data_IF_926966393503
#
_entry.id   IF_926966393503
#
_cell.length_a   1.000
_cell.length_b   1.000
_cell.length_c   1.000
_cell.angle_alpha   90.00
_cell.angle_beta   90.00
_cell.angle_gamma   90.00
#
_symmetry.space_group_name_H-M   'P 1'
#
loop_
_entity.id
_entity.type
_entity.pdbx_description
1 polymer ?
#
# COMPACT_ATOMS: atom_id res chain seq x y z
N UNK A 1 -80.67 -1.10 -13.64
CA UNK A 1 -79.27 -1.09 -14.11
C UNK A 1 -79.17 0.78 -13.45
N UNK A 2 -78.96 0.69 -12.38
CA UNK A 2 -78.29 0.02 -11.05
C UNK A 2 -76.93 -0.16 -11.44
N UNK A 3 -75.62 0.16 -10.02
CA UNK A 3 -75.52 1.21 -9.22
C UNK A 3 -74.14 1.34 -8.63
N UNK A 4 -73.69 2.13 -8.54
CA UNK A 4 -73.38 2.86 -7.40
C UNK A 4 -72.33 2.06 -6.56
N UNK A 5 -71.24 2.28 -5.86
CA UNK A 5 -70.59 2.84 -4.71
C UNK A 5 -70.27 1.14 -4.56
N UNK A 6 -68.60 1.40 -3.94
CA UNK A 6 -68.18 1.49 -2.52
C UNK A 6 -66.01 1.49 -2.40
N UNK A 7 -65.72 2.62 -1.82
CA UNK A 7 -65.60 3.19 -0.71
C UNK A 7 -65.86 2.48 0.25
N UNK A 8 -64.43 2.03 1.34
CA UNK A 8 -64.00 1.85 2.58
C UNK A 8 -62.83 0.78 2.95
N UNK A 9 -61.44 1.81 2.88
CA UNK A 9 -60.74 2.08 4.35
C UNK A 9 -60.42 0.80 5.01
N UNK A 10 -59.49 0.74 5.15
CA UNK A 10 -58.97 0.42 6.41
C UNK A 10 -57.57 1.78 6.93
N UNK A 11 -59.05 2.20 7.70
CA UNK A 11 -57.89 3.20 8.76
C UNK A 11 -56.74 2.75 9.64
N UNK A 12 -56.26 4.27 9.87
CA UNK A 12 -55.51 4.32 11.05
C UNK A 12 -53.93 3.91 10.49
N UNK A 13 -52.62 4.25 11.12
CA UNK A 13 -52.43 5.69 12.04
C UNK A 13 -51.37 6.33 11.99
N UNK A 14 -51.12 7.54 11.68
CA UNK A 14 -49.57 8.46 12.13
C UNK A 14 -48.26 7.40 11.56
N UNK A 15 -47.33 8.54 10.88
CA UNK A 15 -46.13 8.53 10.87
C UNK A 15 -45.84 9.68 10.16
N UNK A 16 -45.34 10.66 10.43
CA UNK A 16 -44.88 11.59 10.05
C UNK A 16 -43.36 11.43 9.40
N UNK A 17 -42.98 10.84 8.32
CA UNK A 17 -41.69 10.85 7.77
C UNK A 17 -42.09 11.98 6.42
N UNK A 18 -41.03 12.89 7.15
CA UNK A 18 -40.39 14.34 6.45
C UNK A 18 -39.11 13.42 5.86
N UNK A 19 -39.49 12.87 4.35
CA UNK A 19 -38.59 12.55 3.40
C UNK A 19 -37.39 13.41 3.23
N UNK A 20 -36.27 13.17 4.05
CA UNK A 20 -34.95 14.11 4.56
C UNK A 20 -34.51 13.56 2.97
N UNK A 21 -34.27 14.66 1.97
CA UNK A 21 -33.58 14.64 0.58
C UNK A 21 -32.38 13.59 0.85
N UNK A 22 -32.12 12.89 0.04
CA UNK A 22 -30.92 11.79 0.51
C UNK A 22 -29.58 12.82 0.71
N UNK A 23 -29.23 12.91 1.38
CA UNK A 23 -28.41 13.80 1.60
C UNK A 23 -26.87 13.70 0.97
N UNK A 24 -27.03 14.64 -0.19
CA UNK A 24 -25.78 14.70 -1.11
C UNK A 24 -25.26 14.76 -0.20
N UNK A 25 -24.04 13.84 0.80
CA UNK A 25 -22.54 13.49 0.60
C UNK A 25 -22.11 14.59 -0.14
N UNK A 26 -21.56 15.59 0.50
CA UNK A 26 -20.84 16.55 -0.02
C UNK A 26 -19.86 15.64 -0.46
N UNK A 27 -19.74 14.99 -1.19
CA UNK A 27 -17.85 14.97 -2.31
C UNK A 27 -17.20 15.94 -1.98
N UNK A 28 -16.41 16.13 -0.72
CA UNK A 28 -15.50 16.91 -0.99
C UNK A 28 -14.88 16.95 -2.23
N UNK A 29 -14.41 18.05 -2.77
CA UNK A 29 -13.90 18.48 -4.40
C UNK A 29 -12.35 18.07 -4.12
N UNK A 30 -12.13 17.28 -2.68
CA UNK A 30 -11.38 16.59 -2.79
C UNK A 30 -11.16 14.66 -3.37
N UNK A 31 -12.14 14.52 -2.82
CA UNK A 31 -12.61 13.11 -3.51
C UNK A 31 -12.47 12.81 -5.15
N UNK A 32 -12.71 13.79 -5.66
CA UNK A 32 -13.20 14.05 -7.10
C UNK A 32 -11.28 13.81 -7.80
N UNK A 33 -10.53 13.82 -6.60
CA UNK A 33 -8.96 14.21 -7.33
C UNK A 33 -7.95 12.54 -7.08
N UNK A 34 -8.83 11.76 -6.44
CA UNK A 34 -8.41 10.29 -6.13
C UNK A 34 -8.24 9.45 -7.41
N UNK A 35 -6.78 9.19 -7.57
CA UNK A 35 -6.83 8.59 -8.80
C UNK A 35 -7.27 7.55 -8.98
N UNK A 36 -8.13 7.13 -9.89
CA UNK A 36 -8.68 5.24 -10.63
C UNK A 36 -7.67 5.26 -11.22
N UNK A 37 -7.79 3.52 -10.94
CA UNK A 37 -6.90 2.60 -11.73
C UNK A 37 -7.26 2.57 -12.95
N UNK A 38 -8.09 3.08 -13.32
CA UNK A 38 -8.67 2.70 -14.94
C UNK A 38 -7.89 4.78 -15.71
N UNK A 39 -6.99 5.16 -14.67
CA UNK A 39 -6.71 6.59 -15.34
C UNK A 39 -5.31 5.97 -16.00
N UNK A 40 -5.10 6.88 -16.82
CA UNK A 40 -4.01 7.13 -17.88
C UNK A 40 -2.64 7.12 -17.01
N UNK A 41 -1.78 6.20 -17.19
CA UNK A 41 -0.42 6.47 -16.45
C UNK A 41 0.15 7.69 -15.77
N UNK A 42 0.33 8.76 -17.34
CA UNK A 42 0.63 9.87 -17.29
C UNK A 42 -0.05 10.82 -16.12
N UNK A 43 -1.15 10.45 -16.25
CA UNK A 43 -2.10 11.52 -15.02
C UNK A 43 -1.82 11.21 -14.01
N UNK A 44 -1.98 9.55 -13.42
CA UNK A 44 -1.85 9.15 -12.07
C UNK A 44 -0.05 9.49 -11.88
N UNK A 45 1.09 9.68 -12.71
CA UNK A 45 2.20 10.10 -12.38
C UNK A 45 2.21 11.55 -12.01
N UNK A 46 1.32 12.71 -12.65
CA UNK A 46 0.98 13.78 -12.26
C UNK A 46 0.60 14.15 -10.92
N UNK A 47 -0.37 13.36 -10.66
CA UNK A 47 -0.89 13.07 -9.63
C UNK A 47 0.03 13.08 -8.38
N UNK A 48 0.96 12.01 -8.37
CA UNK A 48 2.21 11.23 -7.99
C UNK A 48 3.38 12.34 -7.30
N UNK A 49 3.27 13.67 -8.08
CA UNK A 49 4.16 14.79 -7.66
C UNK A 49 3.60 16.11 -6.99
N UNK A 50 1.99 15.63 -6.82
CA UNK A 50 1.76 16.48 -5.39
C UNK A 50 1.55 16.80 -4.01
N UNK A 51 1.89 17.88 -3.56
CA UNK A 51 2.17 17.76 -2.08
C UNK A 51 0.71 17.55 -1.43
N UNK A 52 0.09 16.08 -2.27
CA UNK A 52 -1.66 15.57 -1.25
C UNK A 52 -1.46 14.91 -0.76
N UNK A 53 -1.35 14.62 0.65
CA UNK A 53 -0.80 13.39 1.62
C UNK A 53 -2.06 12.27 1.25
N UNK A 54 -3.31 12.49 0.51
CA UNK A 54 -4.58 11.79 0.65
C UNK A 54 -4.14 10.57 -0.63
N UNK A 55 -3.30 11.26 -1.86
CA UNK A 55 -3.19 10.43 -2.87
C UNK A 55 -2.42 9.90 -2.60
N UNK A 56 -1.04 9.76 -1.69
CA UNK A 56 0.05 8.86 -1.47
C UNK A 56 -0.73 7.73 -1.03
N UNK A 57 -1.85 7.71 0.34
CA UNK A 57 -1.90 6.05 0.39
C UNK A 57 -2.47 5.08 -0.58
N UNK A 58 -3.60 5.84 -2.03
CA UNK A 58 -3.47 5.38 -3.32
C UNK A 58 -2.82 4.97 -4.06
N UNK A 59 -1.89 5.84 -4.30
CA UNK A 59 -0.77 5.60 -5.45
C UNK A 59 0.27 4.94 -4.79
N UNK A 60 0.43 4.75 -3.76
CA UNK A 60 1.68 4.29 -3.09
C UNK A 60 1.89 2.53 -3.63
N UNK A 61 0.45 2.25 -3.49
CA UNK A 61 -0.34 0.59 -4.10
C UNK A 61 -0.02 0.34 -5.37
N UNK A 62 0.48 1.42 -6.42
CA UNK A 62 -0.22 1.63 -7.94
C UNK A 62 0.65 0.71 -8.60
N UNK A 63 -0.47 -0.33 -9.39
CA UNK A 63 0.37 -1.08 -10.64
C UNK A 63 1.72 -1.07 -11.13
N UNK A 64 1.39 0.36 -11.53
CA UNK A 64 3.23 0.82 -12.85
C UNK A 64 4.12 1.20 -11.82
N UNK A 65 5.27 0.28 -12.01
CA UNK A 65 6.35 0.87 -11.07
C UNK A 65 6.82 2.29 -11.66
N UNK A 66 6.42 3.23 -12.59
CA UNK A 66 6.40 4.65 -13.02
C UNK A 66 5.79 5.52 -11.98
N UNK A 67 4.70 4.87 -11.89
CA UNK A 67 3.87 5.58 -10.59
C UNK A 67 4.83 5.52 -9.32
N UNK A 68 4.73 4.67 -8.88
CA UNK A 68 5.46 4.57 -7.41
C UNK A 68 6.75 4.85 -6.99
N UNK A 69 7.85 5.11 -8.27
CA UNK A 69 9.07 5.89 -8.53
C UNK A 69 8.80 7.11 -8.23
N UNK A 70 7.61 7.41 -8.39
CA UNK A 70 7.52 9.08 -8.96
C UNK A 70 7.00 9.49 -7.31
N UNK A 71 6.45 8.62 -6.44
CA UNK A 71 5.99 8.86 -5.47
C UNK A 71 7.31 8.87 -4.38
N UNK A 72 8.06 7.76 -4.48
CA UNK A 72 9.70 7.83 -3.52
C UNK A 72 9.86 9.10 -3.90
N UNK A 73 10.11 9.91 -4.62
CA UNK A 73 10.40 11.35 -4.65
C UNK A 73 9.61 12.52 -4.14
N UNK A 74 8.11 12.15 -3.50
CA UNK A 74 7.49 13.16 -2.95
C UNK A 74 7.83 13.17 -1.23
N UNK A 75 8.00 14.81 -1.29
CA UNK A 75 8.36 15.69 -0.16
C UNK A 75 7.79 14.99 1.31
N UNK A 76 5.95 15.12 0.78
CA UNK A 76 5.43 14.27 1.56
C UNK A 76 5.34 12.98 1.91
N UNK A 77 6.13 12.09 1.16
CA UNK A 77 6.25 10.66 1.47
C UNK A 77 7.19 10.55 2.94
N UNK A 78 6.22 9.68 3.88
CA UNK A 78 7.06 9.28 5.38
C UNK A 78 8.06 7.86 4.83
N UNK A 79 8.97 7.76 5.87
CA UNK A 79 9.35 6.12 6.04
C UNK A 79 8.29 5.26 6.32
N UNK A 80 7.38 5.74 7.10
CA UNK A 80 6.79 4.68 7.69
C UNK A 80 5.68 4.07 6.62
N UNK A 81 5.11 5.00 5.74
CA UNK A 81 4.78 4.93 4.35
C UNK A 81 5.18 3.64 3.40
N UNK A 82 6.87 3.78 3.15
CA UNK A 82 7.76 2.98 2.16
C UNK A 82 7.85 1.71 3.04
N UNK A 83 8.21 1.70 4.41
CA UNK A 83 8.24 0.50 5.24
C UNK A 83 7.20 -0.29 4.83
N UNK A 84 5.52 0.30 5.02
CA UNK A 84 4.59 -0.33 5.01
C UNK A 84 4.46 -0.94 3.57
N UNK A 85 4.54 0.15 2.44
CA UNK A 85 4.95 -0.73 1.16
C UNK A 85 5.93 -1.47 1.07
N UNK A 86 7.37 -1.78 1.70
CA UNK A 86 8.05 -3.16 1.42
C UNK A 86 7.79 -3.74 2.13
N UNK A 87 7.05 -4.47 3.02
CA UNK A 87 6.49 -5.11 3.67
C UNK A 87 5.27 -6.02 3.11
N UNK A 88 4.92 -5.01 2.36
CA UNK A 88 3.17 -5.21 2.09
C UNK A 88 3.36 -6.46 1.55
N UNK A 89 2.87 -7.99 0.91
CA UNK A 89 2.54 -8.88 0.49
C UNK A 89 1.81 -8.38 -1.47
N UNK A 90 1.14 -7.37 -0.98
CA UNK A 90 0.41 -6.85 -2.58
C UNK A 90 1.44 -5.82 -3.42
N UNK A 91 2.89 -5.59 -2.63
CA UNK A 91 3.56 -5.12 -3.98
C UNK A 91 4.42 -6.60 -4.34
N UNK A 92 4.31 -5.98 -6.02
CA UNK A 92 5.10 -6.35 -6.94
C UNK A 92 6.78 -6.52 -6.97
N UNK A 93 6.97 -7.53 -7.40
CA UNK A 93 8.82 -7.91 -7.39
C UNK A 93 9.13 -6.66 -7.64
N UNK A 94 9.03 -5.86 -9.16
CA UNK A 94 8.80 -4.50 -9.60
C UNK A 94 8.85 -3.44 -8.62
N UNK A 95 8.04 -3.29 -8.30
CA UNK A 95 7.84 -2.10 -7.14
C UNK A 95 8.64 -2.41 -5.64
N UNK A 96 8.83 -3.69 -5.80
CA UNK A 96 10.21 -3.96 -4.57
C UNK A 96 11.46 -3.53 -4.91
N UNK A 97 11.52 -3.89 -6.42
CA UNK A 97 12.81 -3.32 -6.78
C UNK A 97 12.79 -2.27 -7.19
N UNK A 98 12.05 -1.13 -7.23
CA UNK A 98 11.74 0.42 -7.49
C UNK A 98 12.45 0.72 -6.00
N UNK A 99 12.48 0.08 -5.08
CA UNK A 99 12.51 0.94 -3.40
C UNK A 99 13.91 0.58 -3.41
N UNK A 100 14.37 -1.05 -3.46
CA UNK A 100 15.53 -0.94 -3.49
C UNK A 100 16.62 -0.77 -4.11
N UNK A 101 16.36 0.07 -5.44
CA UNK A 101 17.01 1.10 -7.14
C UNK A 101 17.33 2.45 -5.69
N UNK A 102 16.37 2.73 -5.02
CA UNK A 102 16.27 4.16 -4.85
C UNK A 102 16.90 4.51 -3.59
N UNK A 103 18.67 5.23 -3.63
CA UNK A 103 19.55 5.33 -2.99
C UNK A 103 18.66 6.22 -1.29
N UNK A 104 17.64 6.76 -1.45
CA UNK A 104 17.50 7.28 -0.32
C UNK A 104 16.45 6.82 0.41
N UNK A 105 16.10 5.58 -0.12
CA UNK A 105 15.30 4.50 0.76
C UNK A 105 16.11 3.49 1.09
N UNK A 106 16.55 3.48 0.28
CA UNK A 106 17.51 2.13 1.10
C UNK A 106 18.57 2.32 1.79
N UNK A 107 19.23 3.48 1.70
CA UNK A 107 19.91 3.59 2.94
C UNK A 107 18.88 3.74 4.14
N UNK A 108 17.78 3.94 4.33
CA UNK A 108 17.26 3.39 5.90
C UNK A 108 17.01 1.90 6.17
N UNK A 109 17.22 1.96 7.63
CA UNK A 109 17.67 0.60 8.13
C UNK A 109 16.24 -0.20 8.31
N UNK A 110 14.76 0.75 8.37
CA UNK A 110 13.69 -0.20 8.61
C UNK A 110 13.71 -0.91 7.20
N UNK A 111 13.94 -0.08 5.83
CA UNK A 111 13.41 -0.11 4.49
C UNK A 111 14.00 -1.59 4.53
N UNK A 112 15.61 -1.35 4.53
CA UNK A 112 16.43 -3.29 4.62
C UNK A 112 15.55 -4.09 4.88
N UNK A 113 15.24 -4.29 6.53
CA UNK A 113 14.51 -5.39 6.88
C UNK A 113 13.21 -5.47 6.35
N UNK A 114 12.36 -4.82 5.77
CA UNK A 114 11.13 -4.60 5.43
C UNK A 114 11.18 -5.50 4.02
N UNK A 115 12.07 -4.63 3.37
CA UNK A 115 12.56 -5.61 1.86
C UNK A 115 12.82 -7.19 2.03
N UNK A 116 13.97 -7.49 3.20
CA UNK A 116 14.77 -8.67 3.47
C UNK A 116 13.63 -9.66 3.80
N UNK A 117 12.97 -9.02 4.77
CA UNK A 117 11.71 -9.89 5.25
C UNK A 117 10.25 -10.28 3.99
N UNK A 118 10.44 -9.36 2.95
CA UNK A 118 9.39 -9.75 2.42
C UNK A 118 9.46 -10.84 0.87
N UNK A 119 9.05 -12.07 1.08
CA UNK A 119 8.65 -13.33 0.50
C UNK A 119 8.81 -12.54 -1.32
N UNK A 120 7.95 -11.41 -1.78
CA UNK A 120 8.07 -10.94 -2.85
C UNK A 120 9.28 -10.33 -3.67
N UNK A 121 10.10 -10.15 -2.40
CA UNK A 121 11.60 -9.16 -2.84
C UNK A 121 12.31 -10.23 -3.58
N UNK A 122 12.78 -9.27 -5.07
CA UNK A 122 13.64 -10.34 -5.97
C UNK A 122 14.83 -10.93 -4.69
N UNK A 123 15.27 -12.21 -4.80
CA UNK A 123 16.35 -13.25 -4.89
C UNK A 123 17.39 -12.20 -4.59
N UNK A 124 18.16 -11.23 -5.29
CA UNK A 124 19.12 -10.77 -5.50
C UNK A 124 19.34 -9.60 -4.81
N UNK A 125 17.74 -9.10 -4.48
CA UNK A 125 17.68 -7.78 -3.93
C UNK A 125 17.88 -8.15 -2.05
N UNK A 126 16.84 -9.16 -1.83
CA UNK A 126 17.29 -9.91 -0.27
C UNK A 126 18.41 -10.25 -0.29
N UNK A 127 19.68 -10.85 -0.94
CA UNK A 127 20.63 -11.52 -0.58
C UNK A 127 21.86 -10.20 -0.52
N UNK A 128 21.51 -9.02 -1.54
CA UNK A 128 22.51 -7.76 -1.19
C UNK A 128 22.08 -7.55 -0.41
N UNK A 129 20.99 -7.67 0.59
CA UNK A 129 20.77 -6.57 1.93
C UNK A 129 21.33 -7.27 3.29
N UNK A 130 21.39 -8.95 3.65
CA UNK A 130 21.22 -9.57 4.26
C UNK A 130 22.64 -8.92 4.95
N UNK A 131 23.95 -8.73 4.80
CA UNK A 131 25.27 -8.23 5.12
C UNK A 131 25.04 -6.87 5.63
N UNK A 132 23.96 -6.12 6.20
CA UNK A 132 23.61 -5.03 6.46
C UNK A 132 22.62 -5.19 7.60
N UNK A 133 22.35 -6.07 7.65
CA UNK A 133 20.99 -6.46 8.67
C UNK A 133 21.88 -6.44 9.91
N UNK A 134 21.34 -5.74 11.20
CA UNK A 134 21.94 -6.51 12.71
C UNK A 134 21.82 -7.87 12.54
N UNK A 135 22.16 -8.51 13.93
CA UNK A 135 22.39 -9.78 14.43
C UNK A 135 20.79 -10.65 14.71
N UNK A 136 20.31 -9.59 15.17
CA UNK A 136 18.61 -9.72 15.75
C UNK A 136 17.93 -10.33 14.12
N UNK A 137 17.73 -9.59 13.71
CA UNK A 137 17.18 -9.08 12.32
C UNK A 137 17.56 -10.28 11.14
N UNK A 138 18.97 -10.56 11.31
CA UNK A 138 19.25 -11.96 10.64
C UNK A 138 19.02 -12.99 11.11
N UNK A 139 18.78 -12.85 12.37
CA UNK A 139 18.77 -14.43 13.00
C UNK A 139 16.97 -14.56 12.80
N UNK A 140 16.45 -13.40 12.44
CA UNK A 140 14.70 -13.42 11.87
C UNK A 140 14.99 -13.83 10.47
N UNK A 141 15.03 -13.38 9.86
CA UNK A 141 15.28 -13.77 8.58
C UNK A 141 15.78 -15.28 7.97
N UNK A 142 17.12 -15.10 9.04
CA UNK A 142 17.75 -17.00 8.49
C UNK A 142 16.25 -17.78 9.23
N UNK A 143 15.26 -17.92 10.33
CA UNK A 143 14.62 -18.71 11.00
C UNK A 143 13.17 -18.98 10.37
N UNK A 144 12.97 -17.62 9.45
CA UNK A 144 11.63 -16.87 8.50
C UNK A 144 11.67 -16.96 7.49
N UNK A 145 12.51 -17.13 6.48
CA UNK A 145 12.06 -17.08 5.21
C UNK A 145 11.86 -18.28 4.47
N UNK A 146 11.35 -18.31 3.79
CA UNK A 146 10.60 -19.47 3.33
C UNK A 146 11.16 -19.92 2.07
N UNK A 147 12.58 -18.68 2.00
CA UNK A 147 13.72 -19.59 0.45
C UNK A 147 14.88 -19.87 1.52
N UNK A 148 15.26 -21.13 0.77
CA UNK A 148 16.51 -21.81 1.07
C UNK A 148 17.63 -21.06 0.83
N UNK A 149 18.23 -20.48 0.01
CA UNK A 149 19.21 -19.62 0.10
C UNK A 149 19.44 -18.40 0.39
N UNK A 150 17.88 -18.26 0.66
CA UNK A 150 18.28 -16.74 1.87
C UNK A 150 18.31 -17.11 3.64
N UNK A 151 17.88 -18.29 3.96
CA UNK A 151 18.81 -18.84 5.01
C UNK A 151 19.74 -19.14 5.28
N UNK A 152 20.47 -19.93 4.12
CA UNK A 152 21.48 -20.36 4.02
C UNK A 152 22.73 -19.34 4.39
N UNK A 153 22.23 -18.15 3.11
CA UNK A 153 23.72 -17.04 3.37
C UNK A 153 23.09 -16.29 4.82
N UNK A 154 22.38 -16.31 5.47
CA UNK A 154 21.92 -15.44 6.67
C UNK A 154 22.36 -16.11 7.74
N UNK A 155 22.38 -17.66 7.73
CA UNK A 155 23.01 -18.57 8.68
C UNK A 155 24.43 -18.30 8.84
N UNK A 156 25.10 -18.08 7.00
CA UNK A 156 26.64 -18.50 7.20
C UNK A 156 26.89 -17.05 8.03
N UNK A 157 26.33 -15.92 7.62
CA UNK A 157 26.72 -14.41 7.87
C UNK A 157 26.72 -14.82 9.61
N UNK A 158 25.76 -15.33 10.09
CA UNK A 158 25.78 -14.85 11.62
C UNK A 158 26.87 -15.98 12.09
N UNK A 159 27.37 -17.31 11.42
CA UNK A 159 28.46 -17.72 11.97
C UNK A 159 29.72 -17.19 11.77
N UNK A 160 29.90 -16.43 10.70
CA UNK A 160 30.82 -15.58 10.44
C UNK A 160 31.30 -14.34 11.69
N UNK A 161 30.41 -13.72 11.94
CA UNK A 161 30.20 -12.86 13.11
C UNK A 161 30.43 -12.85 14.15
N UNK A 162 29.82 -14.47 14.87
CA UNK A 162 30.40 -14.99 15.80
C UNK A 162 31.68 -15.63 16.62
N UNK A 163 32.14 -16.03 14.99
CA UNK A 163 33.82 -16.39 15.38
C UNK A 163 34.72 -14.97 15.30
N UNK A 164 34.08 -13.49 15.35
CA UNK A 164 34.77 -12.66 15.18
C UNK A 164 34.75 -11.73 17.15
#
# INVERSE_FOLDING_TARGET
MEAVQKVLETDADVGAGIATPPERRLISRDDETLPRPKEPVGFRISLARRPIPRLLERLLFDPDPRVVRTILGNSRLTEAEVVKLAASRRASPEILEVIAQDDGWIARYPVKVALANNPATPLRVVLGLLPYLLQQDLRAVAAGSPRDAVRDQATSLLARRSGA
#
